data_IF_828681798857
#
_entry.id   IF_828681798857
#
_cell.length_a   1.000
_cell.length_b   1.000
_cell.length_c   1.000
_cell.angle_alpha   90.00
_cell.angle_beta   90.00
_cell.angle_gamma   90.00
#
_symmetry.space_group_name_H-M   'P 1'
#
loop_
_entity.id
_entity.type
_entity.pdbx_description
1 polymer ?
#
# COMPACT_ATOMS: atom_id res chain seq x y z
N UNK A 1 31.45 -19.06 -28.27
CA UNK A 1 30.62 -18.11 -27.58
C UNK A 1 30.06 -18.46 -26.25
N UNK A 2 30.05 -17.61 -25.61
CA UNK A 2 29.43 -17.55 -24.33
C UNK A 2 28.17 -17.52 -24.82
N UNK A 3 27.15 -18.78 -24.10
CA UNK A 3 25.99 -19.08 -23.85
C UNK A 3 25.31 -18.06 -22.93
N UNK A 4 25.37 -17.16 -23.04
CA UNK A 4 24.27 -15.95 -21.84
C UNK A 4 22.72 -16.49 -21.53
N UNK A 5 23.05 -17.19 -20.40
CA UNK A 5 21.89 -17.33 -19.75
C UNK A 5 21.04 -16.32 -20.23
N UNK A 6 19.83 -16.17 -20.56
CA UNK A 6 19.05 -15.30 -20.54
C UNK A 6 18.62 -14.74 -18.93
N UNK A 7 18.47 -13.40 -18.94
CA UNK A 7 18.53 -12.92 -17.68
C UNK A 7 16.99 -12.87 -17.21
N UNK A 8 15.98 -13.05 -17.92
CA UNK A 8 14.59 -12.96 -17.48
C UNK A 8 14.67 -14.79 -16.57
N UNK A 9 15.44 -15.77 -17.24
CA UNK A 9 15.42 -17.38 -16.80
C UNK A 9 16.25 -17.17 -15.11
N UNK A 10 17.15 -16.43 -15.11
CA UNK A 10 17.65 -16.03 -13.92
C UNK A 10 16.81 -15.50 -12.84
N UNK A 11 15.99 -14.30 -13.40
CA UNK A 11 15.32 -13.50 -12.60
C UNK A 11 14.07 -14.54 -12.28
N UNK A 12 13.03 -15.84 -12.96
CA UNK A 12 12.61 -16.64 -12.59
C UNK A 12 12.96 -17.51 -12.10
N UNK A 13 14.04 -18.07 -11.79
CA UNK A 13 14.57 -18.81 -10.54
C UNK A 13 14.72 -18.36 -10.02
N UNK A 14 15.50 -17.13 -9.49
CA UNK A 14 15.19 -16.52 -8.24
C UNK A 14 14.26 -15.93 -7.54
N UNK A 15 13.49 -15.54 -8.08
CA UNK A 15 11.69 -15.86 -7.77
C UNK A 15 10.79 -17.08 -7.10
N UNK A 16 11.31 -17.97 -8.08
CA UNK A 16 11.24 -19.34 -7.48
C UNK A 16 11.69 -19.73 -6.31
N UNK A 17 12.86 -19.35 -6.01
CA UNK A 17 13.74 -19.68 -4.70
C UNK A 17 13.77 -18.89 -3.85
N UNK A 18 13.39 -17.73 -4.03
CA UNK A 18 12.17 -16.88 -2.88
C UNK A 18 10.74 -17.62 -2.58
N UNK A 19 9.79 -18.19 -3.21
CA UNK A 19 8.81 -17.98 -2.92
C UNK A 19 8.87 -19.76 -2.22
N UNK A 20 10.11 -20.57 -2.69
CA UNK A 20 10.35 -21.97 -1.87
C UNK A 20 10.56 -21.52 -0.64
N UNK A 21 11.62 -20.52 -0.55
CA UNK A 21 12.77 -20.18 0.87
C UNK A 21 11.61 -19.73 1.86
N UNK A 22 9.97 -19.11 1.26
CA UNK A 22 9.20 -18.59 2.33
C UNK A 22 8.37 -19.41 2.70
N UNK A 23 7.94 -20.38 2.37
CA UNK A 23 7.15 -21.07 1.96
C UNK A 23 7.79 -22.46 2.91
N UNK A 24 8.95 -22.52 3.14
CA UNK A 24 9.68 -23.54 4.02
C UNK A 24 9.50 -22.54 5.70
N UNK A 25 10.00 -21.43 5.65
CA UNK A 25 10.05 -20.73 6.73
C UNK A 25 9.22 -20.50 7.22
N UNK A 26 7.58 -20.43 6.96
CA UNK A 26 6.43 -20.10 7.12
C UNK A 26 6.31 -22.09 7.71
N UNK A 27 6.67 -22.84 7.48
CA UNK A 27 6.24 -24.63 7.66
C UNK A 27 7.64 -24.72 8.98
N UNK A 28 8.84 -24.23 9.08
CA UNK A 28 9.58 -24.64 10.13
C UNK A 28 9.30 -23.59 11.15
N UNK A 29 7.92 -22.12 10.86
CA UNK A 29 7.54 -21.57 12.08
C UNK A 29 6.23 -21.01 12.40
N UNK A 30 5.36 -21.81 12.76
CA UNK A 30 4.02 -22.09 13.03
C UNK A 30 3.91 -20.78 13.82
N UNK A 31 4.78 -20.03 14.72
CA UNK A 31 4.07 -19.03 15.59
C UNK A 31 5.42 -18.23 15.01
N UNK A 32 4.17 -16.66 14.75
CA UNK A 32 4.68 -15.33 14.28
C UNK A 32 5.91 -15.62 12.95
N UNK A 33 4.77 -15.17 12.22
CA UNK A 33 5.10 -14.20 11.20
C UNK A 33 3.96 -13.73 10.48
N UNK A 34 2.60 -12.43 11.11
CA UNK A 34 1.86 -11.72 10.76
C UNK A 34 2.79 -11.20 9.37
N UNK A 35 2.11 -10.62 8.44
CA UNK A 35 2.61 -10.22 6.79
C UNK A 35 3.30 -9.48 7.33
N UNK A 36 4.79 -9.42 6.84
CA UNK A 36 6.66 -8.83 6.85
C UNK A 36 5.91 -7.15 6.79
N UNK A 37 5.90 -6.66 7.98
CA UNK A 37 5.57 -5.17 8.18
C UNK A 37 6.76 -4.85 7.23
N UNK A 38 6.39 -4.01 6.43
CA UNK A 38 7.28 -3.24 5.63
C UNK A 38 8.07 -2.39 6.58
N UNK A 39 8.71 -2.09 6.82
CA UNK A 39 9.57 -0.88 7.23
C UNK A 39 8.91 -0.28 8.49
N UNK A 40 9.48 -0.12 9.78
CA UNK A 40 9.23 1.29 10.69
C UNK A 40 9.34 2.32 10.33
N UNK A 41 8.38 2.93 9.06
CA UNK A 41 8.18 3.93 8.55
C UNK A 41 6.90 4.13 10.01
N UNK A 42 6.49 4.80 10.95
CA UNK A 42 5.55 5.10 11.47
C UNK A 42 4.53 5.82 10.07
N UNK A 43 3.37 4.90 10.16
CA UNK A 43 2.72 4.78 8.95
C UNK A 43 1.87 6.04 9.22
N UNK A 44 1.87 7.27 8.37
CA UNK A 44 1.14 8.05 8.94
C UNK A 44 -0.39 8.48 8.72
N UNK A 45 -0.70 9.05 9.31
CA UNK A 45 -2.20 8.91 8.86
C UNK A 45 -2.75 9.06 7.77
N UNK A 46 -1.90 10.24 7.07
CA UNK A 46 -2.06 9.78 5.51
C UNK A 46 -1.54 8.64 4.89
N UNK A 47 -1.13 7.58 5.01
CA UNK A 47 -0.56 6.36 4.60
C UNK A 47 -1.56 5.35 4.40
N UNK A 48 -2.28 5.03 5.85
CA UNK A 48 -3.58 4.47 6.10
C UNK A 48 -4.30 5.30 5.19
N UNK A 49 -4.68 6.11 5.26
CA UNK A 49 -5.82 6.92 4.18
C UNK A 49 -5.32 6.57 2.79
N UNK A 50 -3.95 6.23 2.21
CA UNK A 50 -3.98 6.21 0.69
C UNK A 50 -3.88 4.67 0.33
N UNK A 51 -3.14 3.53 1.49
CA UNK A 51 -3.43 2.46 1.49
C UNK A 51 -4.85 1.59 1.37
N UNK A 52 -5.96 2.58 2.02
CA UNK A 52 -7.03 2.74 1.74
C UNK A 52 -7.86 2.78 0.37
N UNK A 53 -7.50 3.41 -0.30
CA UNK A 53 -7.65 4.29 -1.43
C UNK A 53 -7.29 3.24 -2.32
N UNK A 54 -5.79 3.01 -2.45
CA UNK A 54 -5.38 2.15 -3.04
C UNK A 54 -6.21 0.52 -3.44
N UNK A 55 -6.19 -0.11 -2.49
CA UNK A 55 -7.32 -1.26 -2.28
C UNK A 55 -8.40 -1.10 -2.69
N UNK A 56 -8.84 0.01 -2.10
CA UNK A 56 -10.10 0.25 -2.87
C UNK A 56 -10.68 0.92 -4.44
N UNK A 57 -9.63 1.29 -5.14
CA UNK A 57 -9.32 1.48 -6.05
C UNK A 57 -10.67 2.73 -6.97
N UNK A 58 -11.57 2.98 -6.37
CA UNK A 58 -12.20 4.00 -6.68
C UNK A 58 -12.14 5.22 -5.59
N UNK A 59 -12.91 6.36 -5.97
CA UNK A 59 -13.37 7.82 -5.70
C UNK A 59 -13.82 6.99 -3.94
N UNK A 60 -13.24 7.59 -2.72
CA UNK A 60 -13.83 7.08 -1.50
C UNK A 60 -14.31 8.66 -0.74
N UNK A 61 -15.32 9.05 -0.61
CA UNK A 61 -15.65 9.96 0.75
C UNK A 61 -14.58 9.88 1.92
N UNK A 62 -14.38 10.99 2.63
CA UNK A 62 -13.76 11.00 3.73
C UNK A 62 -14.20 10.24 4.92
N UNK A 63 -15.81 10.47 4.98
CA UNK A 63 -16.37 9.61 6.10
C UNK A 63 -16.11 7.79 5.61
N UNK A 64 -16.06 7.71 4.71
CA UNK A 64 -15.74 6.47 4.15
C UNK A 64 -13.89 6.09 4.20
N UNK A 65 -13.65 6.49 4.27
CA UNK A 65 -11.85 6.38 4.12
C UNK A 65 -11.91 6.36 6.05
N UNK A 66 -12.30 7.30 6.70
CA UNK A 66 -11.82 7.06 8.13
C UNK A 66 -12.65 5.96 8.96
N UNK A 67 -13.35 5.42 8.41
CA UNK A 67 -14.74 4.19 8.89
C UNK A 67 -13.78 3.17 8.75
N UNK A 68 -13.24 3.07 7.17
CA UNK A 68 -12.17 1.70 6.69
C UNK A 68 -10.65 2.25 7.50
N UNK A 69 -10.36 3.08 7.81
CA UNK A 69 -8.73 3.08 8.80
C UNK A 69 -9.64 2.68 10.34
N UNK A 70 -10.21 3.47 10.57
CA UNK A 70 -10.95 2.67 12.16
C UNK A 70 -11.21 1.23 12.16
N UNK A 71 -11.63 0.54 10.93
CA UNK A 71 -12.03 -0.97 10.95
C UNK A 71 -10.72 -1.46 10.79
N UNK A 72 -9.54 -1.38 10.15
CA UNK A 72 -8.79 -2.03 9.68
C UNK A 72 -7.39 -1.81 10.74
N UNK A 73 -7.28 -0.11 10.86
CA UNK A 73 -5.97 -0.37 11.43
C UNK A 73 -6.17 0.29 13.27
N UNK A 74 -7.64 0.16 13.37
CA UNK A 74 -8.06 0.62 15.06
C UNK A 74 -7.91 1.93 15.41
N UNK A 75 -7.27 3.04 14.35
CA UNK A 75 -6.88 3.92 14.45
C UNK A 75 -8.16 5.06 14.40
N UNK A 76 -8.49 5.85 15.40
CA UNK A 76 -9.25 7.07 15.56
C UNK A 76 -8.53 8.10 14.66
N UNK A 77 -9.07 8.91 13.21
CA UNK A 77 -8.42 10.03 12.84
C UNK A 77 -9.58 10.78 12.62
N UNK A 78 -9.05 12.13 13.19
CA UNK A 78 -9.14 13.10 13.19
C UNK A 78 -10.08 14.02 11.70
N UNK A 79 -11.32 14.20 11.19
CA UNK A 79 -11.61 14.77 9.80
C UNK A 79 -11.15 15.85 8.95
N UNK A 80 -11.10 17.10 10.18
CA UNK A 80 -10.24 18.31 9.44
C UNK A 80 -8.26 18.00 9.48
N UNK A 81 -7.92 17.42 9.96
CA UNK A 81 -6.51 16.82 10.06
C UNK A 81 -6.30 16.57 8.33
N UNK A 82 -7.06 14.93 8.28
CA UNK A 82 -7.09 14.02 7.47
C UNK A 82 -7.32 14.96 5.77
N UNK A 83 -8.40 16.07 5.93
CA UNK A 83 -8.63 16.58 4.47
C UNK A 83 -7.44 17.44 4.50
N UNK A 84 -6.87 18.04 5.49
CA UNK A 84 -6.00 18.93 5.13
C UNK A 84 -4.14 18.40 4.77
N UNK A 85 -4.45 17.10 5.20
CA UNK A 85 -3.29 16.29 4.78
C UNK A 85 -3.81 16.13 3.29
N UNK A 86 -4.76 15.50 2.88
CA UNK A 86 -5.17 14.66 1.58
C UNK A 86 -5.16 15.91 0.63
N UNK A 87 -5.97 17.09 1.19
CA UNK A 87 -5.94 18.50 0.21
C UNK A 87 -3.79 18.94 0.00
N UNK A 88 -3.25 18.66 0.68
CA UNK A 88 -1.85 19.08 1.02
C UNK A 88 -1.08 18.09 -0.29
N UNK A 89 -1.47 16.75 0.09
CA UNK A 89 -0.78 16.00 -1.07
C UNK A 89 -0.89 16.04 -2.81
N UNK A 90 -2.69 16.11 -2.92
CA UNK A 90 -3.10 16.84 -4.33
C UNK A 90 -2.69 17.76 -4.67
N UNK A 91 -2.18 18.92 -3.76
CA UNK A 91 -1.09 20.18 -4.67
C UNK A 91 0.07 19.70 -4.70
N UNK A 92 0.37 18.82 -3.77
CA UNK A 92 2.06 18.33 -4.68
C UNK A 92 2.13 17.85 -5.70
N UNK A 93 0.90 17.35 -6.16
CA UNK A 93 0.90 16.27 -6.93
C UNK A 93 1.53 15.13 -7.00
N UNK A 94 1.40 14.59 -6.08
CA UNK A 94 1.69 12.89 -5.51
C UNK A 94 0.34 12.14 -5.44
N UNK A 95 0.24 11.87 -7.04
CA UNK A 95 -0.60 10.65 -7.36
C UNK A 95 -2.11 10.74 -6.41
N UNK A 96 -2.34 11.90 -6.11
CA UNK A 96 -3.85 12.29 -5.61
C UNK A 96 -4.70 13.10 -6.31
N UNK A 97 -6.06 12.49 -6.96
CA UNK A 97 -6.99 13.43 -7.33
C UNK A 97 -8.07 13.63 -6.52
N UNK A 98 -8.56 14.86 -6.43
CA UNK A 98 -10.17 15.29 -5.87
C UNK A 98 -11.10 15.41 -6.90
N UNK A 99 -12.07 14.17 -6.82
CA UNK A 99 -12.79 13.30 -7.68
C UNK A 99 -14.18 14.51 -7.40
N UNK A 100 -14.58 15.00 -6.33
CA UNK A 100 -15.66 15.33 -5.86
C UNK A 100 -15.20 16.32 -4.21
N UNK A 101 -16.00 17.05 -3.52
CA UNK A 101 -16.25 17.72 -2.65
C UNK A 101 -16.09 16.62 -1.63
N UNK A 102 -15.53 16.72 -0.68
CA UNK A 102 -14.63 15.52 0.09
C UNK A 102 -14.70 13.88 -0.50
N UNK A 103 -14.51 13.95 -1.55
CA UNK A 103 -13.87 12.49 -2.50
C UNK A 103 -12.69 12.16 -2.85
N UNK A 104 -12.09 11.85 -2.62
CA UNK A 104 -10.61 11.88 -2.94
C UNK A 104 -10.58 10.00 -3.65
N UNK A 105 -9.47 10.13 -4.97
CA UNK A 105 -9.04 9.28 -5.78
C UNK A 105 -7.57 9.18 -5.77
N UNK A 106 -6.83 8.21 -6.33
CA UNK A 106 -5.38 7.89 -5.76
C UNK A 106 -5.51 8.20 -7.69
N UNK A 107 -4.79 9.15 -8.26
CA UNK A 107 -4.30 9.21 -9.73
C UNK A 107 -3.47 7.91 -10.23
N UNK A 108 -3.81 6.62 -10.07
CA UNK A 108 -3.02 5.60 -11.14
C UNK A 108 -1.90 6.34 -11.77
N UNK A 109 -0.93 6.33 -11.57
CA UNK A 109 0.27 6.91 -12.78
C UNK A 109 0.16 5.70 -13.29
N UNK A 110 -0.46 5.82 -14.43
CA UNK A 110 -0.35 4.75 -15.55
C UNK A 110 0.60 5.01 -16.56
N UNK A 111 1.44 4.54 -15.87
CA UNK A 111 2.68 3.74 -16.95
C UNK A 111 3.53 4.29 -18.13
#
# INVERSE_FOLDING_TARGET
>A
MESKIPEWFLSFYESLFLAQLRAVRQLKSPKAKKPKRIEDKSMSNMDMAIDILQRAQRPLHISEIIAQVKTKYGVPLDRESLVSALVKKVHRRQGLSRSAPNTFEIEAEGR
#
